data_IF_226831296793
#
_entry.id   IF_226831296793
#
_cell.length_a   1.000
_cell.length_b   1.000
_cell.length_c   1.000
_cell.angle_alpha   90.00
_cell.angle_beta   90.00
_cell.angle_gamma   90.00
#
_symmetry.space_group_name_H-M   'P 1'
#
loop_
_entity.id
_entity.type
_entity.pdbx_description
1 polymer ?
#
# COMPACT_ATOMS: atom_id res chain seq x y z
N UNK A 1 -11.40 -14.12 6.01
CA UNK A 1 -10.17 -14.35 5.64
C UNK A 1 -9.58 -14.60 4.76
N UNK A 2 -8.84 -13.60 3.40
CA UNK A 2 -8.18 -13.94 2.26
C UNK A 2 -6.89 -14.91 2.79
N UNK A 3 -6.94 -15.88 1.96
CA UNK A 3 -6.03 -16.83 1.94
C UNK A 3 -4.36 -16.27 0.50
N UNK A 4 -3.29 -16.29 1.20
CA UNK A 4 -2.06 -15.28 0.32
C UNK A 4 -1.14 -16.63 1.28
N UNK A 5 -0.87 -17.00 -0.53
CA UNK A 5 0.75 -17.26 -0.79
C UNK A 5 2.04 -16.53 -0.53
N UNK A 6 3.02 -16.71 -0.06
CA UNK A 6 4.22 -16.06 0.27
C UNK A 6 5.00 -16.68 -1.12
N UNK A 7 5.46 -15.40 -1.61
CA UNK A 7 6.12 -15.63 -3.11
C UNK A 7 7.52 -15.11 -2.97
N UNK A 8 8.01 -15.77 -3.43
CA UNK A 8 9.76 -14.99 -3.17
C UNK A 8 10.26 -13.77 -4.27
N UNK A 9 10.45 -12.40 -3.96
CA UNK A 9 10.48 -11.62 -4.78
C UNK A 9 10.83 -12.18 -6.59
N UNK A 10 12.01 -12.78 -6.52
CA UNK A 10 12.37 -13.38 -7.97
C UNK A 10 11.35 -14.07 -8.79
N UNK A 11 10.01 -14.49 -8.01
CA UNK A 11 8.94 -15.31 -8.64
C UNK A 11 8.13 -14.14 -9.20
N UNK A 12 8.29 -12.88 -9.21
CA UNK A 12 7.44 -12.14 -9.30
C UNK A 12 6.88 -11.73 -10.77
N UNK A 13 6.01 -12.53 -11.54
CA UNK A 13 6.22 -12.43 -12.85
C UNK A 13 4.70 -11.20 -13.38
N UNK A 14 4.11 -10.15 -12.19
CA UNK A 14 3.53 -8.99 -12.82
C UNK A 14 4.21 -7.76 -13.79
N UNK A 15 3.57 -7.41 -14.49
CA UNK A 15 4.35 -6.21 -14.95
C UNK A 15 4.40 -5.13 -13.81
N UNK A 16 5.54 -4.43 -13.20
CA UNK A 16 5.53 -3.77 -12.44
C UNK A 16 4.84 -2.04 -13.36
N UNK A 17 5.59 -1.56 -14.24
CA UNK A 17 4.49 -0.55 -14.94
C UNK A 17 2.99 -0.34 -15.02
N UNK A 18 2.25 -1.51 -15.68
CA UNK A 18 0.82 -1.67 -15.50
C UNK A 18 0.54 -1.62 -13.90
N UNK A 19 0.93 -2.68 -12.88
CA UNK A 19 0.82 -2.45 -11.51
C UNK A 19 0.71 -0.88 -11.08
N UNK A 20 1.54 -0.53 -10.97
CA UNK A 20 1.84 0.89 -10.75
C UNK A 20 1.57 2.47 -11.64
N UNK A 21 1.70 2.35 -12.84
CA UNK A 21 1.24 3.52 -13.60
C UNK A 21 -0.11 3.32 -13.86
N UNK A 22 -0.93 2.08 -13.97
CA UNK A 22 -2.09 2.43 -14.77
C UNK A 22 -3.13 1.81 -13.37
N UNK A 23 -2.66 0.55 -12.83
CA UNK A 23 -3.63 -0.19 -11.96
C UNK A 23 -3.35 0.95 -10.17
N UNK A 24 -2.33 1.09 -9.99
CA UNK A 24 -2.05 2.08 -8.56
C UNK A 24 -1.93 1.20 -7.02
N UNK A 25 -1.31 1.51 -6.33
CA UNK A 25 -1.41 0.94 -5.13
C UNK A 25 -1.89 1.81 -4.44
N UNK A 26 -2.09 1.35 -2.68
CA UNK A 26 -2.10 1.80 -1.97
C UNK A 26 -0.91 1.59 -0.82
N UNK A 27 -0.45 2.74 -0.35
CA UNK A 27 0.65 3.06 0.24
C UNK A 27 0.01 2.66 1.91
N UNK A 28 -0.12 1.30 2.68
CA UNK A 28 -0.44 2.14 4.08
C UNK A 28 0.71 1.45 5.06
N UNK A 29 0.54 2.16 5.97
CA UNK A 29 1.08 2.29 7.31
C UNK A 29 0.33 2.66 8.54
N UNK A 30 1.42 2.19 9.64
CA UNK A 30 0.34 2.27 11.02
C UNK A 30 1.29 3.64 11.91
N UNK A 31 0.48 4.30 12.32
CA UNK A 31 1.50 5.20 13.55
C UNK A 31 1.78 4.65 15.09
N UNK A 32 2.58 5.26 16.10
CA UNK A 32 2.96 4.27 17.09
C UNK A 32 1.54 4.23 17.62
N UNK A 33 0.70 4.95 17.68
CA UNK A 33 -0.84 4.54 18.26
C UNK A 33 -1.74 3.76 17.94
N UNK A 34 -1.09 2.93 17.02
CA UNK A 34 -1.80 2.18 16.45
C UNK A 34 -3.18 2.06 15.59
N UNK A 35 -2.79 3.76 14.80
CA UNK A 35 -3.98 4.45 13.80
C UNK A 35 -2.93 3.83 12.44
N UNK A 36 -4.49 4.01 11.55
CA UNK A 36 -3.73 3.19 10.37
C UNK A 36 -4.24 4.44 9.28
N UNK A 37 -3.53 4.34 8.46
CA UNK A 37 -3.73 5.31 7.27
C UNK A 37 -3.04 4.77 5.59
N UNK A 38 -3.91 5.26 4.67
CA UNK A 38 -3.35 4.58 3.52
C UNK A 38 -3.43 5.84 2.47
N UNK A 39 -3.25 5.68 0.99
CA UNK A 39 -3.41 6.99 0.39
C UNK A 39 -2.87 6.02 -0.79
N UNK A 40 -3.50 6.35 -2.33
CA UNK A 40 -3.05 5.81 -3.55
C UNK A 40 -1.79 6.47 -3.91
N UNK A 41 -0.91 5.68 -4.85
CA UNK A 41 0.06 5.90 -5.17
C UNK A 41 0.11 5.52 -6.58
N UNK A 42 0.93 6.05 -7.62
CA UNK A 42 0.84 5.37 -8.71
C UNK A 42 2.45 6.02 -9.67
N UNK A 43 3.48 6.38 -8.64
CA UNK A 43 4.35 6.62 -9.20
C UNK A 43 6.02 5.78 -7.69
N UNK A 44 6.63 4.86 -8.73
CA UNK A 44 7.74 3.91 -7.77
C UNK A 44 7.94 2.82 -9.07
N UNK A 45 8.44 1.77 -8.46
CA UNK A 45 9.39 0.81 -9.14
C UNK A 45 9.54 -0.43 -8.14
N UNK A 46 10.38 -1.37 -9.18
CA UNK A 46 10.89 -2.77 -7.63
C UNK A 46 11.88 -2.64 -8.37
N UNK A 47 13.22 -3.10 -8.07
CA UNK A 47 14.56 -3.45 -8.69
C UNK A 47 15.36 -4.03 -7.17
N UNK A 48 16.41 -3.79 -7.80
CA UNK A 48 17.87 -4.14 -6.62
C UNK A 48 18.51 -3.32 -6.54
N UNK A 49 19.00 -3.34 -4.58
CA UNK A 49 19.96 -1.91 -4.83
C UNK A 49 20.49 -2.85 -3.36
N UNK A 50 21.98 -2.69 -3.59
CA UNK A 50 22.90 -3.35 -2.95
C UNK A 50 22.43 -4.38 -2.17
N UNK A 51 22.71 -5.44 -3.29
CA UNK A 51 21.96 -7.29 -2.88
C UNK A 51 21.10 -7.43 -2.52
N UNK A 52 20.00 -6.04 -2.67
CA UNK A 52 18.30 -6.77 -1.84
C UNK A 52 17.60 -6.08 -2.99
N UNK A 53 16.31 -7.00 -2.61
CA UNK A 53 14.97 -6.50 -3.52
C UNK A 53 14.67 -5.56 -3.01
N UNK A 54 14.05 -4.46 -3.56
CA UNK A 54 13.90 -3.48 -3.23
C UNK A 54 11.90 -2.72 -3.82
N UNK A 55 11.52 -2.31 -3.44
CA UNK A 55 10.41 -1.48 -3.98
C UNK A 55 10.66 -0.03 -3.44
N UNK A 56 10.34 0.65 -4.08
CA UNK A 56 10.49 2.53 -4.11
C UNK A 56 9.10 3.00 -4.51
N UNK A 57 8.49 3.24 -3.88
CA UNK A 57 7.43 4.50 -3.42
C UNK A 57 7.81 5.84 -3.19
N UNK A 58 7.36 6.86 -4.15
CA UNK A 58 7.66 8.48 -3.82
C UNK A 58 6.25 8.88 -2.76
N UNK A 59 5.86 10.08 -1.70
CA UNK A 59 5.18 10.29 -1.67
C UNK A 59 5.80 11.27 -0.44
N UNK A 60 4.68 12.97 -1.22
CA UNK A 60 5.06 14.27 -0.91
C UNK A 60 5.36 13.95 0.29
N UNK A 61 5.82 15.21 0.94
CA UNK A 61 6.08 15.43 2.47
C UNK A 61 4.80 16.14 2.87
N UNK A 62 3.54 16.21 1.70
CA UNK A 62 2.91 17.26 2.42
C UNK A 62 1.23 16.00 3.09
N UNK A 63 1.79 15.08 2.60
CA UNK A 63 0.64 13.68 2.52
C UNK A 63 0.66 13.04 4.09
N UNK A 64 -0.16 12.38 4.68
CA UNK A 64 -0.35 12.85 5.77
C UNK A 64 0.21 11.17 6.00
N UNK A 65 -0.19 10.08 5.01
CA UNK A 65 0.93 8.59 5.13
C UNK A 65 1.73 8.89 5.53
N UNK A 66 2.61 9.80 4.94
CA UNK A 66 4.08 9.98 5.45
C UNK A 66 4.28 10.35 6.59
N UNK A 67 3.70 11.20 7.66
CA UNK A 67 3.71 10.90 8.83
C UNK A 67 3.85 9.64 9.97
N UNK A 68 2.97 8.51 9.16
CA UNK A 68 2.64 7.05 9.72
C UNK A 68 3.67 6.48 9.43
N UNK A 69 4.43 6.75 8.06
CA UNK A 69 5.66 6.04 7.56
C UNK A 69 7.04 6.24 8.18
N UNK A 70 6.94 7.11 8.74
CA UNK A 70 8.12 8.13 9.55
C UNK A 70 8.36 7.67 10.52
N UNK A 71 7.06 7.23 11.12
CA UNK A 71 6.93 6.43 12.53
C UNK A 71 6.87 4.71 12.80
N UNK A 72 6.77 4.43 11.52
CA UNK A 72 7.05 3.29 11.31
C UNK A 72 8.16 1.96 10.98
N UNK A 73 8.53 1.03 11.23
CA UNK A 73 9.65 0.42 10.56
C UNK A 73 9.03 -0.59 9.62
N UNK A 74 7.68 -0.86 9.44
CA UNK A 74 7.48 -1.27 8.11
C UNK A 74 5.81 -0.82 7.91
N UNK A 75 6.08 -1.09 6.44
CA UNK A 75 4.41 -0.18 5.48
C UNK A 75 4.87 -1.27 4.44
N UNK A 76 3.43 -1.32 3.41
CA UNK A 76 2.85 -2.45 2.98
C UNK A 76 2.73 -1.18 1.68
N UNK A 77 2.98 -1.89 -0.12
CA UNK A 77 2.56 -1.30 -0.65
C UNK A 77 1.22 -2.58 -1.25
N UNK A 78 -0.11 -2.19 -1.67
CA UNK A 78 -0.97 -3.56 -2.12
C UNK A 78 -1.61 -3.11 -3.30
N UNK A 79 -2.28 -4.03 -4.18
CA UNK A 79 -2.92 -4.01 -5.80
C UNK A 79 -4.01 -4.82 -5.52
N UNK A 80 -4.58 -3.96 -6.34
CA UNK A 80 -6.21 -4.53 -5.94
C UNK A 80 -6.93 -4.47 -7.72
N UNK A 81 -8.24 -5.22 -8.17
CA UNK A 81 -8.27 -5.35 -9.05
C UNK A 81 -9.33 -4.38 -9.72
N UNK A 82 -9.28 -4.05 -10.73
CA UNK A 82 -10.06 -2.84 -11.08
C UNK A 82 -11.60 -2.62 -10.47
N UNK A 83 -11.73 -3.76 -10.22
CA UNK A 83 -13.15 -3.08 -9.01
C UNK A 83 -13.23 -2.35 -7.98
N UNK A 84 -12.00 -2.37 -7.57
CA UNK A 84 -11.41 -1.40 -6.87
C UNK A 84 -11.06 0.12 -7.24
N UNK A 85 -10.95 0.36 -8.19
CA UNK A 85 -9.99 1.62 -8.71
C UNK A 85 -11.05 2.54 -8.14
N UNK A 86 -12.04 2.85 -8.05
CA UNK A 86 -12.87 3.72 -7.56
C UNK A 86 -12.95 4.59 -5.95
N UNK A 87 -12.51 3.02 -5.21
CA UNK A 87 -12.33 3.05 -3.75
C UNK A 87 -10.86 3.93 -3.51
N UNK A 88 -9.55 3.21 -4.56
CA UNK A 88 -8.42 3.98 -5.09
C UNK A 88 -8.27 5.18 -5.00
N UNK A 89 -9.12 5.77 -6.23
CA UNK A 89 -9.71 7.17 -6.84
C UNK A 89 -9.99 7.80 -5.83
N UNK A 90 -10.64 7.54 -5.00
CA UNK A 90 -11.38 8.31 -3.72
C UNK A 90 -10.30 8.13 -2.40
N UNK A 91 -9.46 7.39 -2.15
CA UNK A 91 -8.25 7.45 -0.86
C UNK A 91 -7.23 8.05 -1.35
N UNK A 92 -6.99 8.41 -3.15
CA UNK A 92 -6.32 9.61 -3.61
C UNK A 92 -6.71 10.95 -3.38
N UNK A 93 -7.55 11.49 -3.05
CA UNK A 93 -8.26 12.66 -3.54
C UNK A 93 -8.41 13.28 -2.21
N UNK A 94 -8.85 12.36 -0.92
CA UNK A 94 -8.71 12.98 0.48
C UNK A 94 -7.50 12.62 1.21
N UNK A 95 -8.04 13.17 2.17
CA UNK A 95 -7.05 13.17 3.38
C UNK A 95 -7.41 12.58 4.52
N UNK A 96 -6.75 11.59 5.40
CA UNK A 96 -7.50 11.12 6.91
C UNK A 96 -7.10 11.83 7.73
N UNK A 97 -6.33 12.92 7.35
CA UNK A 97 -6.79 14.01 8.67
C UNK A 97 -8.00 14.54 8.41
N UNK A 98 -8.94 14.72 7.67
CA UNK A 98 -10.02 15.40 7.80
C UNK A 98 -11.44 14.37 7.89
N UNK A 99 -10.85 13.24 7.31
CA UNK A 99 -12.17 12.12 7.35
C UNK A 99 -11.32 10.81 7.80
N UNK A 100 -12.16 10.00 8.27
CA UNK A 100 -11.93 8.19 7.98
C UNK A 100 -12.49 7.99 7.02
N UNK A 101 -11.46 8.00 6.03
CA UNK A 101 -11.41 7.83 4.45
C UNK A 101 -11.52 6.38 4.02
N UNK A 102 -11.05 5.66 5.01
CA UNK A 102 -10.86 3.99 4.90
C UNK A 102 -12.59 3.32 5.24
N UNK A 103 -12.86 3.87 5.90
CA UNK A 103 -14.35 3.64 6.48
C UNK A 103 -15.53 3.85 5.28
N UNK A 104 -14.81 4.83 4.45
CA UNK A 104 -16.06 5.40 3.52
C UNK A 104 -15.80 4.30 2.28
N UNK A 105 -14.85 3.38 2.43
CA UNK A 105 -14.43 2.11 1.28
C UNK A 105 -14.95 0.54 1.41
N UNK A 106 -14.55 0.21 0.43
CA UNK A 106 -15.28 -1.10 0.69
C UNK A 106 -14.12 -2.02 0.98
N UNK A 107 -13.03 -1.94 1.43
CA UNK A 107 -11.73 -2.05 2.23
C UNK A 107 -11.98 -2.32 3.48
N UNK A 108 -11.55 -3.70 3.57
CA UNK A 108 -11.39 -4.71 5.11
C UNK A 108 -10.27 -4.33 5.90
N UNK A 109 -9.81 -3.44 6.58
CA UNK A 109 -8.72 -3.58 6.91
C UNK A 109 -8.61 -5.05 7.81
N UNK A 110 -6.77 -5.33 8.06
CA UNK A 110 -6.18 -6.25 8.37
C UNK A 110 -4.89 -6.33 8.46
N UNK A 111 -4.20 -7.18 8.76
CA UNK A 111 -2.84 -6.96 9.27
C UNK A 111 -2.01 -8.62 8.97
N UNK A 112 -0.76 -8.39 8.73
CA UNK A 112 0.64 -9.48 8.88
C UNK A 112 1.22 -9.15 10.03
N UNK A 113 1.73 -9.61 10.91
CA UNK A 113 1.87 -9.58 12.23
C UNK A 113 2.03 -7.81 12.25
N UNK A 114 1.11 -7.36 12.79
CA UNK A 114 0.76 -5.94 13.11
C UNK A 114 1.22 -4.82 11.43
N UNK A 115 1.41 -5.72 10.56
CA UNK A 115 1.55 -4.58 9.61
C UNK A 115 0.35 -4.44 8.74
N UNK A 116 -0.04 -3.52 8.36
CA UNK A 116 -1.42 -2.56 7.92
C UNK A 116 -1.73 -3.22 6.51
N UNK A 117 -2.48 -3.55 5.70
CA UNK A 117 -3.50 -3.81 4.83
C UNK A 117 -4.32 -3.97 4.76
N UNK A 118 -4.97 -4.58 3.54
CA UNK A 118 -6.76 -4.62 3.24
C UNK A 118 -6.95 -6.01 2.39
N UNK A 119 -7.71 -6.58 2.66
CA UNK A 119 -7.91 -8.36 2.47
C UNK A 119 -8.69 -8.56 0.91
N UNK A 120 -9.04 -7.12 0.49
CA UNK A 120 -9.23 -7.17 -0.89
C UNK A 120 -8.15 -7.29 -1.97
N UNK A 121 -6.64 -7.14 -1.74
CA UNK A 121 -5.62 -7.00 -1.84
C UNK A 121 -5.44 -8.36 -3.21
N UNK A 122 -5.44 -8.04 -4.33
CA UNK A 122 -4.65 -9.58 -4.87
C UNK A 122 -3.03 -9.40 -5.09
N UNK A 123 -2.20 -8.39 -4.30
CA UNK A 123 -0.30 -8.67 -4.46
C UNK A 123 -0.42 -8.01 -2.83
N UNK A 124 0.81 -8.01 -2.30
CA UNK A 124 0.96 -7.36 -1.01
C UNK A 124 2.58 -7.25 -0.82
N UNK A 125 3.21 -6.26 -0.79
CA UNK A 125 4.69 -6.27 -0.74
C UNK A 125 4.50 -5.75 0.86
N UNK A 126 5.47 -6.35 1.55
CA UNK A 126 5.46 -5.98 2.86
C UNK A 126 6.81 -5.43 2.98
N UNK A 127 7.26 -3.84 3.63
CA UNK A 127 8.24 -3.27 3.41
C UNK A 127 9.02 -2.89 4.52
N UNK A 128 10.15 -2.84 4.67
CA UNK A 128 11.00 -1.84 5.77
C UNK A 128 11.57 -0.92 5.30
#
# INVERSE_FOLDING_TARGET
MSEYAIVAPEDFDQSVFRLIGKEWMLVTAKNQEGKVNTMTASWGGMGVMWGKNVAVTVIRPQRYTKEFIDQSESFTLSFYDDTFKKDLSYLGSVSGRDEDKIAKTRLTPTDANGIPFFEEAKIVLICK
#
